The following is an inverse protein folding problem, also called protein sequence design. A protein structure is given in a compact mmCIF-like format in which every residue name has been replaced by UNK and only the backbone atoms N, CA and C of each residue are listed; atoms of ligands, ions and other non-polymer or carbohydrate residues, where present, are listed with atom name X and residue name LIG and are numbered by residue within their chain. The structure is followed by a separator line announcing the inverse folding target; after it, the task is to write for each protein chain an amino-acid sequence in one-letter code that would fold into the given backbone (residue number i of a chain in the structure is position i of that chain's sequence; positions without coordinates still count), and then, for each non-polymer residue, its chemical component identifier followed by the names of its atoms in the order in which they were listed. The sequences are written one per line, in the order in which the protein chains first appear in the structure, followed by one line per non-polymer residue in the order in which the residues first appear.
data_IF_989559248534
#
_entry.id   IF_989559248534
#
_cell.length_a   1.000
_cell.length_b   1.000
_cell.length_c   1.000
_cell.angle_alpha   90.00
_cell.angle_beta   90.00
_cell.angle_gamma   90.00
#
_symmetry.space_group_name_H-M   'P 1'
#
loop_
_entity.id
_entity.type
_entity.pdbx_description
1 polymer ?
#
# COMPACT_ATOMS: atom_id res chain seq x y z
N UNK A 1 -17.87 1.19 8.18
CA UNK A 1 -16.68 0.78 8.78
C UNK A 1 -15.60 1.25 8.38
N UNK A 2 -14.84 2.03 8.72
CA UNK A 2 -13.29 2.01 8.24
C UNK A 2 -12.61 1.02 8.79
N UNK A 3 -12.31 0.53 8.18
CA UNK A 3 -11.05 -1.17 8.37
C UNK A 3 -9.79 -0.30 8.26
N UNK A 4 -9.14 -0.38 9.46
CA UNK A 4 -7.92 0.18 9.62
C UNK A 4 -6.78 -0.98 9.55
N UNK A 5 -5.27 -0.53 9.54
CA UNK A 5 -4.00 -1.57 9.27
C UNK A 5 -3.64 -1.11 10.72
N UNK A 6 -3.66 -2.38 11.52
CA UNK A 6 -3.10 -2.57 12.90
C UNK A 6 -1.31 -2.20 12.77
N UNK A 7 -0.62 -1.39 12.43
CA UNK A 7 0.68 -1.70 12.10
C UNK A 7 1.78 -1.98 13.13
N UNK A 8 1.07 -2.37 14.53
CA UNK A 8 2.01 -2.78 15.69
C UNK A 8 1.88 -4.54 15.87
N UNK A 9 0.53 -5.25 15.05
CA UNK A 9 0.74 -6.04 14.51
C UNK A 9 1.63 -7.18 13.92
N UNK A 10 2.26 -7.74 13.86
CA UNK A 10 2.92 -8.31 12.55
C UNK A 10 2.21 -9.23 11.57
N UNK A 11 0.88 -10.03 11.68
CA UNK A 11 -0.05 -10.75 11.36
C UNK A 11 -0.52 -9.59 10.29
N UNK A 12 -1.03 -8.83 11.08
CA UNK A 12 -2.12 -7.51 10.12
C UNK A 12 -1.51 -7.29 9.03
N UNK A 13 -0.23 -6.69 9.49
CA UNK A 13 0.83 -6.18 8.19
C UNK A 13 0.99 -7.42 7.20
N UNK A 14 0.94 -8.22 7.62
CA UNK A 14 1.38 -9.47 6.39
C UNK A 14 0.23 -9.67 6.12
N UNK A 15 -1.20 -10.38 6.43
CA UNK A 15 -2.10 -9.86 5.88
C UNK A 15 -2.24 -8.92 4.99
N UNK A 16 -2.46 -7.64 5.00
CA UNK A 16 -2.44 -6.19 4.04
C UNK A 16 -1.45 -6.03 3.57
N UNK A 17 0.15 -6.54 3.14
CA UNK A 17 1.08 -6.77 2.61
C UNK A 17 0.46 -7.61 1.88
N UNK A 18 0.16 -9.08 1.61
CA UNK A 18 -0.34 -9.73 0.92
C UNK A 18 -1.66 -9.29 -0.30
N UNK A 19 -2.46 -8.53 0.18
CA UNK A 19 -3.70 -8.12 -0.12
C UNK A 19 -3.37 -6.79 -1.11
N UNK A 20 -2.64 -5.96 -0.94
CA UNK A 20 -1.75 -5.46 -1.60
C UNK A 20 -0.65 -5.49 -2.40
N UNK A 21 -0.51 -7.01 -2.31
CA UNK A 21 0.39 -7.39 -3.23
C UNK A 21 1.62 -6.66 -3.20
N UNK A 22 2.55 -6.00 -1.98
CA UNK A 22 3.24 -5.04 -1.34
C UNK A 22 4.23 -5.74 -0.41
N UNK A 23 5.53 -4.82 -0.25
CA UNK A 23 6.40 -5.03 0.86
C UNK A 23 5.84 -4.83 2.47
N UNK A 24 6.64 -4.84 3.73
CA UNK A 24 6.51 -4.07 4.79
C UNK A 24 6.67 -3.01 5.03
N UNK A 25 7.90 -2.78 3.85
CA UNK A 25 8.05 -1.10 3.75
C UNK A 25 7.38 -0.07 2.92
N UNK A 26 6.79 -0.89 1.88
CA UNK A 26 5.94 -0.35 0.96
C UNK A 26 4.42 0.10 2.25
N UNK A 27 4.34 -0.49 2.50
CA UNK A 27 3.26 -0.81 3.61
C UNK A 27 3.03 0.71 4.16
N UNK A 28 4.41 0.85 5.18
CA UNK A 28 4.73 1.69 6.13
C UNK A 28 5.20 3.40 5.64
N UNK A 29 5.64 3.27 4.06
CA UNK A 29 5.42 4.24 2.93
C UNK A 29 4.22 5.03 2.87
N UNK A 30 3.46 3.91 1.94
CA UNK A 30 2.40 4.36 2.29
C UNK A 30 1.29 5.00 3.21
N UNK A 31 1.36 4.94 4.34
CA UNK A 31 0.82 5.36 5.55
C UNK A 31 1.33 6.33 5.65
N UNK A 32 2.54 6.59 6.04
CA UNK A 32 3.14 8.25 5.66
C UNK A 32 2.33 9.17 4.74
N UNK A 33 2.70 8.25 3.73
CA UNK A 33 1.84 9.47 2.73
C UNK A 33 0.73 9.42 2.38
N UNK A 34 0.06 8.96 2.89
CA UNK A 34 -1.93 9.14 3.39
C UNK A 34 -1.91 9.91 4.43
N UNK A 35 -0.60 9.72 5.75
CA UNK A 35 -1.10 10.47 6.55
C UNK A 35 -2.59 9.66 7.36
N UNK A 36 -2.30 8.19 7.14
CA UNK A 36 -3.30 7.76 7.66
C UNK A 36 -3.39 6.09 7.58
N UNK A 37 -4.09 5.07 8.70
CA UNK A 37 -3.95 3.75 8.50
C UNK A 37 -5.17 3.24 8.17
N UNK A 38 -6.23 3.77 7.23
CA UNK A 38 -7.58 3.22 6.95
C UNK A 38 -7.22 2.19 5.31
N UNK A 39 -7.58 1.43 4.77
CA UNK A 39 -7.25 0.26 4.26
C UNK A 39 -7.95 1.14 3.29
N UNK A 40 -8.79 1.65 2.83
CA UNK A 40 -9.39 2.02 1.74
C UNK A 40 -7.90 3.23 1.13
N UNK A 41 -7.32 4.36 2.03
CA UNK A 41 -6.32 5.46 2.02
C UNK A 41 -5.12 4.75 1.33
N UNK A 42 -4.90 3.73 2.46
CA UNK A 42 -3.39 3.04 2.03
C UNK A 42 -3.74 2.33 0.74
N UNK A 43 -4.40 1.70 0.35
CA UNK A 43 -4.77 0.35 -0.75
C UNK A 43 -4.88 1.73 -1.94
N UNK A 44 -5.68 2.41 -2.03
CA UNK A 44 -6.12 3.09 -3.11
C UNK A 44 -4.25 4.14 -3.54
N UNK A 45 -3.24 4.73 -2.34
CA UNK A 45 -2.30 5.36 -2.85
C UNK A 45 -1.19 3.94 -3.76
N UNK A 46 -1.26 2.83 -2.73
CA UNK A 46 -0.56 1.68 -3.35
C UNK A 46 -1.01 1.56 -4.84
N UNK A 47 -2.12 1.46 -5.27
CA UNK A 47 -2.79 0.86 -6.47
C UNK A 47 -2.66 2.13 -7.48
N UNK A 48 -2.73 3.26 -7.11
CA UNK A 48 -2.32 4.27 -8.16
C UNK A 48 -0.61 4.66 -7.98
N UNK A 49 0.31 4.00 -7.21
CA UNK A 49 1.72 3.98 -7.35
C UNK A 49 2.38 2.70 -8.46
N UNK A 50 1.84 1.48 -7.92
CA UNK A 50 1.61 0.37 -9.07
C UNK A 50 1.84 1.22 -10.51
N UNK A 51 0.50 1.56 -10.84
CA UNK A 51 -0.12 1.83 -12.12
C UNK A 51 0.56 2.60 -12.60
N UNK A 52 1.11 3.74 -12.04
CA UNK A 52 1.86 4.60 -12.22
C UNK A 52 3.37 3.96 -12.74
N UNK A 53 3.69 3.25 -12.05
CA UNK A 53 5.27 2.17 -12.50
C UNK A 53 5.33 1.33 -13.27
N UNK A 54 3.94 1.19 -13.92
CA UNK A 54 3.71 0.36 -14.84
C UNK A 54 3.45 0.83 -16.17
N UNK A 55 3.15 2.54 -16.39
CA UNK A 55 3.17 2.76 -17.24
C UNK A 55 4.61 3.22 -17.57
N UNK A 56 5.47 3.27 -16.74
CA UNK A 56 6.96 4.11 -16.97
C UNK A 56 7.55 3.08 -17.63
N UNK A 57 7.60 1.87 -16.88
CA UNK A 57 7.77 0.49 -17.82
C UNK A 57 7.44 0.28 -19.03
N UNK A 58 6.34 0.38 -19.30
CA UNK A 58 6.24 1.01 -20.66
C UNK A 58 6.83 1.29 -22.08
N UNK A 59 7.09 2.48 -21.22
CA UNK A 59 7.90 3.59 -22.64
C UNK A 59 9.04 4.25 -22.89
N UNK A 60 9.67 3.05 -23.04
CA UNK A 60 11.18 2.84 -23.05
C UNK A 60 11.35 1.24 -24.22
N UNK A 61 10.40 1.50 -25.70
CA UNK A 61 10.82 0.52 -26.33
C UNK A 61 10.91 0.78 -28.06
#
# INVERSE_FOLDING_TARGET
MDERIDLGDPLSRAHWCGCFSCSDQELMEAVRATDSDEVGAVGLYLATRHSLEAFETSGDS
#
